data_IF_851050071605
#
_entry.id   IF_851050071605
#
_cell.length_a   1.000
_cell.length_b   1.000
_cell.length_c   1.000
_cell.angle_alpha   90.00
_cell.angle_beta   90.00
_cell.angle_gamma   90.00
#
_symmetry.space_group_name_H-M   'P 1'
#
loop_
_entity.id
_entity.type
_entity.pdbx_description
1 polymer ?
#
# COMPACT_ATOMS: atom_id res chain seq x y z
N UNK A 1 2.22 -4.79 -1.36
CA UNK A 1 3.23 -5.86 -0.59
C UNK A 1 4.25 -4.91 0.49
N UNK A 2 3.90 -5.87 2.01
CA UNK A 2 5.03 -5.23 2.77
C UNK A 2 5.89 -5.60 2.76
N UNK A 3 6.98 -4.36 2.81
CA UNK A 3 8.39 -5.11 2.74
C UNK A 3 8.44 -5.40 3.75
N UNK A 4 9.65 -6.49 4.32
CA UNK A 4 9.97 -7.26 5.72
C UNK A 4 11.06 -6.32 5.96
N UNK A 5 11.00 -4.98 6.82
CA UNK A 5 12.21 -4.44 7.31
C UNK A 5 12.65 -4.65 8.52
N UNK A 6 13.87 -5.30 9.07
CA UNK A 6 14.65 -4.95 9.68
C UNK A 6 14.15 -4.45 11.23
N UNK A 7 14.35 -2.93 10.99
CA UNK A 7 13.85 -2.19 11.41
C UNK A 7 12.77 -2.32 12.43
N UNK A 8 11.85 -3.27 12.30
CA UNK A 8 10.32 -3.76 12.94
C UNK A 8 10.71 -4.74 14.01
N UNK A 9 12.14 -5.27 14.00
CA UNK A 9 12.69 -5.95 14.75
C UNK A 9 13.88 -6.00 15.83
N UNK A 10 13.54 -6.18 17.03
CA UNK A 10 14.10 -6.01 18.50
C UNK A 10 15.12 -6.92 18.52
N UNK A 11 15.02 -8.35 18.01
CA UNK A 11 15.34 -9.49 18.18
C UNK A 11 15.57 -10.23 16.65
N UNK A 12 16.75 -10.05 16.46
CA UNK A 12 17.28 -10.78 14.75
C UNK A 12 16.87 -12.23 14.86
N UNK A 13 16.43 -12.79 15.45
CA UNK A 13 15.99 -14.54 15.15
C UNK A 13 14.92 -14.15 14.65
N UNK A 14 13.83 -13.02 15.45
CA UNK A 14 12.50 -13.18 14.89
C UNK A 14 12.50 -12.24 13.71
N UNK A 15 13.70 -11.52 13.38
CA UNK A 15 13.86 -11.12 11.70
C UNK A 15 13.91 -12.27 10.83
N UNK A 16 14.62 -12.58 10.84
CA UNK A 16 15.64 -14.25 10.15
C UNK A 16 14.11 -15.34 10.15
N UNK A 17 13.31 -15.72 11.22
CA UNK A 17 12.29 -16.60 10.99
C UNK A 17 11.09 -16.05 9.98
N UNK A 18 10.49 -14.32 10.19
CA UNK A 18 9.54 -13.73 9.24
C UNK A 18 10.57 -13.66 7.56
N UNK A 19 11.88 -13.16 7.70
CA UNK A 19 12.69 -13.80 6.47
C UNK A 19 11.63 -14.93 5.34
N UNK A 20 12.53 -15.95 6.52
CA UNK A 20 12.71 -17.20 5.66
C UNK A 20 11.13 -17.90 5.49
N UNK A 21 9.80 -17.49 6.36
CA UNK A 21 8.71 -18.12 5.96
C UNK A 21 8.55 -17.23 4.73
N UNK A 22 8.59 -16.39 4.21
CA UNK A 22 8.72 -15.99 3.08
C UNK A 22 9.57 -16.59 1.69
N UNK A 23 10.51 -17.22 1.53
CA UNK A 23 10.99 -18.04 0.70
C UNK A 23 10.40 -19.15 0.39
N UNK A 24 10.68 -19.72 -1.09
CA UNK A 24 10.12 -20.91 -1.44
C UNK A 24 9.80 -21.93 -0.60
N UNK A 25 8.91 -22.81 -0.90
CA UNK A 25 8.75 -23.79 0.33
C UNK A 25 8.53 -23.63 1.94
N UNK A 26 8.27 -22.43 2.09
CA UNK A 26 8.48 -22.00 3.28
C UNK A 26 9.44 -22.34 4.40
N UNK A 27 10.97 -22.45 3.69
CA UNK A 27 11.85 -22.59 4.10
C UNK A 27 12.26 -23.73 4.33
N UNK A 28 11.79 -25.00 4.06
CA UNK A 28 11.87 -26.32 3.69
C UNK A 28 13.34 -26.58 3.85
N UNK A 29 13.75 -26.99 4.95
CA UNK A 29 15.28 -27.50 4.54
C UNK A 29 16.14 -26.29 5.30
N UNK A 30 15.20 -25.63 6.11
CA UNK A 30 16.04 -23.91 6.85
C UNK A 30 16.99 -24.35 7.57
N UNK A 31 17.30 -25.27 8.50
CA UNK A 31 17.89 -25.51 9.37
C UNK A 31 19.79 -26.09 8.82
N UNK A 32 19.62 -26.71 7.37
CA UNK A 32 20.65 -27.25 6.81
C UNK A 32 21.29 -26.30 6.12
N UNK A 33 20.01 -25.32 5.23
CA UNK A 33 20.80 -24.73 4.73
C UNK A 33 21.75 -23.27 5.09
N UNK A 34 21.16 -22.99 6.56
CA UNK A 34 21.98 -22.02 7.21
C UNK A 34 23.27 -22.88 7.81
N UNK A 35 23.15 -23.62 8.60
CA UNK A 35 24.25 -25.19 9.20
C UNK A 35 25.54 -24.66 8.16
N UNK A 36 24.94 -24.92 6.91
CA UNK A 36 26.12 -24.45 5.34
C UNK A 36 26.65 -23.33 5.26
N UNK A 37 25.69 -22.30 5.42
CA UNK A 37 26.20 -21.37 5.09
C UNK A 37 27.11 -20.66 6.26
N UNK A 38 26.90 -20.46 7.43
CA UNK A 38 27.35 -20.20 8.68
C UNK A 38 28.19 -21.03 8.87
N UNK A 39 29.37 -22.43 7.68
CA UNK A 39 30.26 -23.59 8.11
C UNK A 39 29.93 -24.49 10.01
N UNK A 40 28.28 -24.17 10.13
CA UNK A 40 27.94 -24.73 11.21
C UNK A 40 27.40 -26.08 11.47
N UNK A 41 26.67 -27.08 12.90
CA UNK A 41 25.83 -28.03 12.50
C UNK A 41 24.60 -27.60 12.52
N UNK A 42 23.80 -28.32 12.16
CA UNK A 42 22.24 -28.25 12.54
C UNK A 42 21.67 -27.94 13.93
N UNK A 43 22.32 -28.79 14.92
CA UNK A 43 22.51 -28.84 16.19
C UNK A 43 22.82 -27.13 16.86
N UNK A 44 23.29 -26.93 16.39
CA UNK A 44 24.03 -25.17 16.63
C UNK A 44 23.41 -24.20 16.06
N UNK A 45 22.51 -24.40 14.91
CA UNK A 45 21.30 -23.76 14.20
C UNK A 45 20.24 -23.79 15.22
N UNK A 46 20.06 -25.32 15.43
CA UNK A 46 18.87 -25.16 16.53
C UNK A 46 18.64 -24.59 17.28
N UNK A 47 20.19 -24.40 18.06
CA UNK A 47 19.93 -23.72 19.69
C UNK A 47 20.24 -22.26 19.56
N UNK A 48 20.77 -21.96 18.49
CA UNK A 48 20.24 -20.08 17.94
C UNK A 48 18.89 -20.31 18.11
N UNK A 49 18.02 -20.48 17.62
CA UNK A 49 16.79 -20.25 17.11
C UNK A 49 15.85 -20.50 18.81
N UNK A 50 16.42 -21.15 19.01
CA UNK A 50 16.12 -21.55 20.72
C UNK A 50 16.51 -20.52 22.22
N UNK A 51 16.85 -19.26 21.35
CA UNK A 51 17.99 -18.40 22.35
C UNK A 51 19.08 -19.26 23.28
N UNK A 52 19.32 -20.50 22.73
CA UNK A 52 20.31 -21.03 23.89
C UNK A 52 21.83 -20.55 23.62
N UNK A 53 22.27 -19.33 22.03
CA UNK A 53 23.06 -19.54 21.71
C UNK A 53 22.45 -18.54 20.92
N UNK A 54 24.06 -17.55 20.36
CA UNK A 54 24.20 -16.08 19.59
C UNK A 54 24.87 -16.86 18.68
N UNK A 55 24.67 -15.95 17.66
CA UNK A 55 25.21 -15.59 15.58
C UNK A 55 26.77 -15.08 16.38
N UNK A 56 27.73 -14.87 15.84
CA UNK A 56 28.92 -14.24 15.46
C UNK A 56 28.52 -12.76 14.93
N UNK A 57 29.40 -11.79 15.33
CA UNK A 57 29.36 -10.99 13.76
C UNK A 57 29.64 -11.34 12.48
N UNK A 58 31.04 -11.97 12.45
CA UNK A 58 31.07 -13.16 10.99
C UNK A 58 30.09 -13.61 10.58
N UNK A 59 29.19 -14.08 11.11
CA UNK A 59 28.18 -14.80 10.84
C UNK A 59 27.08 -14.23 10.70
N UNK A 60 26.56 -12.84 11.52
CA UNK A 60 25.82 -11.95 11.01
C UNK A 60 26.34 -10.99 9.76
N UNK A 61 27.68 -10.57 9.25
CA UNK A 61 27.76 -10.42 8.05
C UNK A 61 27.41 -11.60 7.08
N UNK A 62 27.79 -12.76 7.37
CA UNK A 62 27.67 -14.02 6.15
C UNK A 62 26.16 -13.73 5.55
N UNK A 63 25.12 -13.37 6.51
CA UNK A 63 23.76 -13.43 6.53
C UNK A 63 23.09 -12.26 6.28
N UNK A 64 23.41 -11.12 6.64
CA UNK A 64 23.01 -9.70 5.95
C UNK A 64 23.18 -10.01 4.63
N UNK A 65 24.86 -10.63 4.12
CA UNK A 65 24.32 -10.42 2.54
C UNK A 65 23.50 -11.23 1.45
N UNK A 66 23.24 -12.66 2.29
CA UNK A 66 21.97 -13.43 1.78
C UNK A 66 20.87 -12.14 2.19
N UNK A 67 20.31 -11.85 2.74
CA UNK A 67 19.47 -10.81 2.78
C UNK A 67 19.75 -9.05 1.68
N UNK A 68 20.14 -9.02 1.53
CA UNK A 68 20.79 -8.13 0.67
C UNK A 68 20.68 -6.66 1.33
N UNK A 69 21.32 -6.97 2.34
CA UNK A 69 21.19 -5.43 3.45
C UNK A 69 22.13 -4.07 2.96
N UNK A 70 21.56 -3.31 2.93
CA UNK A 70 22.21 -2.08 2.65
C UNK A 70 22.72 -1.83 3.99
N UNK A 71 23.84 -0.81 4.05
CA UNK A 71 24.51 -0.38 4.76
C UNK A 71 24.22 0.11 6.58
N UNK A 72 22.69 0.68 6.25
CA UNK A 72 22.24 1.01 7.63
C UNK A 72 21.81 -0.44 7.98
N UNK A 73 20.76 -1.30 7.52
CA UNK A 73 20.47 -2.44 7.73
C UNK A 73 21.32 -3.46 8.67
N UNK A 74 22.61 -3.26 7.66
CA UNK A 74 23.66 -4.26 8.22
C UNK A 74 23.84 -4.03 9.78
N UNK A 75 24.19 -2.25 9.73
CA UNK A 75 25.02 -1.73 10.77
C UNK A 75 23.92 -2.34 12.36
N UNK A 76 22.47 -2.06 11.66
CA UNK A 76 21.29 -2.24 12.61
C UNK A 76 21.37 -4.04 13.08
N UNK A 77 21.83 -4.97 12.12
CA UNK A 77 21.81 -6.38 12.47
C UNK A 77 22.96 -6.48 13.65
N UNK A 78 24.11 -6.01 12.84
CA UNK A 78 25.04 -6.12 13.92
C UNK A 78 24.54 -5.58 15.51
N UNK A 79 24.08 -4.82 15.66
CA UNK A 79 23.84 -3.90 17.11
C UNK A 79 22.59 -4.89 17.54
N UNK A 80 21.43 -5.61 16.86
CA UNK A 80 21.25 -6.69 17.38
C UNK A 80 21.55 -7.84 17.98
N UNK A 81 22.88 -8.06 17.02
CA UNK A 81 23.49 -9.35 17.33
C UNK A 81 24.10 -8.83 18.94
N UNK A 82 25.11 -7.92 18.75
CA UNK A 82 25.48 -7.77 20.12
C UNK A 82 24.23 -7.20 21.29
N UNK A 83 23.36 -6.78 21.09
CA UNK A 83 22.36 -6.85 21.86
C UNK A 83 22.11 -8.25 22.97
N UNK A 84 21.89 -9.02 22.02
CA UNK A 84 21.53 -10.83 22.27
C UNK A 84 22.72 -11.33 23.10
N UNK A 85 24.16 -11.05 22.20
CA UNK A 85 25.37 -11.90 22.70
C UNK A 85 25.51 -11.49 24.39
N UNK A 86 25.39 -9.97 24.47
CA UNK A 86 25.72 -9.22 25.81
C UNK A 86 25.17 -9.59 26.92
N UNK A 87 26.02 -10.01 28.37
CA UNK A 87 25.65 -10.77 29.28
C UNK A 87 25.85 -9.25 30.18
N UNK A 88 26.34 -8.55 30.01
CA UNK A 88 26.92 -7.25 30.83
C UNK A 88 25.33 -6.36 30.82
N UNK A 89 24.88 -6.02 32.32
CA UNK A 89 23.43 -5.38 32.42
C UNK A 89 23.86 -3.78 31.68
N UNK A 90 24.54 -3.69 31.96
CA UNK A 90 24.44 -1.61 31.77
C UNK A 90 24.82 -1.69 30.37
N UNK A 91 26.07 -2.41 29.25
CA UNK A 91 26.19 -2.60 27.56
C UNK A 91 24.88 -2.74 27.74
N UNK A 92 23.81 -3.90 27.68
CA UNK A 92 22.61 -4.40 27.15
C UNK A 92 21.42 -2.98 27.41
N UNK A 93 21.50 -2.54 28.55
CA UNK A 93 20.69 -0.67 28.53
C UNK A 93 21.05 0.06 27.65
N UNK A 94 22.47 0.59 27.29
CA UNK A 94 22.95 1.26 26.06
C UNK A 94 22.82 0.77 24.68
N UNK A 95 22.54 -0.33 24.36
CA UNK A 95 22.38 -0.92 23.30
C UNK A 95 21.02 -1.08 22.67
N UNK A 96 20.03 -1.15 23.90
CA UNK A 96 18.44 -0.97 23.81
C UNK A 96 18.40 0.68 23.30
N UNK A 97 18.58 1.41 24.33
CA UNK A 97 18.37 2.70 23.64
C UNK A 97 19.06 3.04 22.50
N UNK A 98 19.73 3.02 21.69
CA UNK A 98 20.36 2.55 20.47
C UNK A 98 19.51 1.91 19.85
N UNK A 99 19.02 1.16 19.86
CA UNK A 99 18.18 0.43 19.36
C UNK A 99 16.47 1.02 18.89
N UNK A 100 16.36 1.37 19.60
CA UNK A 100 15.31 2.35 20.31
C UNK A 100 15.21 3.43 19.78
N UNK A 101 16.37 4.42 19.55
CA UNK A 101 16.47 5.67 18.85
C UNK A 101 16.46 5.63 17.43
N UNK A 102 16.99 4.03 16.64
CA UNK A 102 16.98 3.88 14.94
C UNK A 102 15.50 3.54 15.15
N UNK A 103 14.81 2.94 15.75
CA UNK A 103 14.04 2.69 15.16
C UNK A 103 12.72 3.77 15.19
N UNK A 104 12.67 4.33 16.50
CA UNK A 104 12.08 5.85 16.14
C UNK A 104 12.74 6.65 14.85
N UNK A 105 13.36 6.81 14.64
CA UNK A 105 13.96 7.33 13.47
C UNK A 105 13.65 7.23 12.05
N UNK A 106 13.85 5.56 12.28
CA UNK A 106 13.11 5.18 10.96
C UNK A 106 11.91 5.34 10.83
N UNK A 107 10.75 4.78 11.95
CA UNK A 107 9.49 5.55 12.32
C UNK A 107 8.82 6.78 12.16
N UNK A 108 9.83 7.92 12.17
CA UNK A 108 9.59 9.37 11.60
C UNK A 108 10.06 9.72 10.44
N UNK A 109 10.77 8.88 9.96
CA UNK A 109 10.99 9.02 8.21
C UNK A 109 9.86 8.37 7.58
N UNK A 110 9.77 7.18 8.17
CA UNK A 110 8.57 5.95 7.02
C UNK A 110 7.28 8.19 7.67
N UNK A 111 6.70 8.13 8.83
CA UNK A 111 5.83 9.04 8.79
C UNK A 111 6.07 10.42 7.97
N UNK A 112 7.26 11.12 7.93
CA UNK A 112 7.86 12.01 6.88
C UNK A 112 7.62 11.77 5.97
N UNK A 113 7.51 10.52 4.64
CA UNK A 113 7.63 10.02 3.57
C UNK A 113 6.41 9.70 3.71
N UNK A 114 5.31 9.62 4.30
CA UNK A 114 3.96 8.85 3.82
C UNK A 114 3.00 10.06 4.19
N UNK A 115 3.71 11.67 4.84
CA UNK A 115 2.88 12.90 5.04
C UNK A 115 3.07 13.99 3.94
N UNK A 116 4.23 13.52 2.84
CA UNK A 116 4.64 14.16 1.81
C UNK A 116 3.75 13.27 0.63
N UNK A 117 3.46 12.56 0.99
CA UNK A 117 2.44 11.50 -0.03
C UNK A 117 0.89 11.73 0.31
N UNK A 118 0.38 12.72 1.23
CA UNK A 118 -1.23 13.38 1.51
C UNK A 118 -1.51 14.56 1.32
N UNK A 119 -2.30 14.50 0.54
CA UNK A 119 -2.60 16.27 -0.06
C UNK A 119 -3.02 16.68 1.08
N UNK A 120 -3.35 18.08 0.90
CA UNK A 120 -3.43 18.90 1.86
C UNK A 120 -5.26 18.90 2.17
N UNK A 121 -5.86 19.60 2.69
CA UNK A 121 -7.02 19.99 3.12
C UNK A 121 -7.54 20.76 1.49
N UNK A 122 -6.58 21.86 1.40
CA UNK A 122 -6.57 22.46 0.17
C UNK A 122 -6.83 21.32 -0.74
N UNK A 123 -5.95 21.09 -1.11
CA UNK A 123 -5.70 20.01 -2.65
C UNK A 123 -7.09 19.12 -2.53
N UNK A 124 -7.54 18.45 -1.08
CA UNK A 124 -8.47 17.63 -1.23
C UNK A 124 -9.81 18.05 -1.95
N UNK A 125 -9.91 19.70 -1.51
CA UNK A 125 -11.35 20.45 -1.74
C UNK A 125 -11.48 20.74 -3.51
N UNK A 126 -10.28 20.97 -4.08
CA UNK A 126 -10.39 21.02 -5.41
C UNK A 126 -10.39 19.53 -5.83
N UNK A 127 -9.66 18.60 -5.62
CA UNK A 127 -9.50 17.47 -6.14
C UNK A 127 -10.98 16.34 -6.30
N UNK A 128 -12.10 16.76 -4.81
CA UNK A 128 -13.29 15.99 -4.91
C UNK A 128 -14.27 16.87 -5.21
N UNK A 129 -14.08 17.95 -5.93
CA UNK A 129 -15.03 19.03 -6.17
C UNK A 129 -15.91 18.67 -7.20
N UNK A 130 -15.00 17.70 -7.82
CA UNK A 130 -15.75 17.49 -9.31
C UNK A 130 -15.20 15.63 -9.52
N UNK A 131 -16.07 14.67 -10.10
CA UNK A 131 -15.75 13.89 -10.83
C UNK A 131 -14.42 13.55 -11.61
N UNK A 132 -14.83 14.34 -12.27
CA UNK A 132 -13.50 14.79 -13.37
C UNK A 132 -12.12 14.83 -12.78
N UNK A 133 -11.73 15.11 -11.56
CA UNK A 133 -9.90 15.14 -11.38
C UNK A 133 -9.49 13.51 -11.40
N UNK A 134 -11.03 12.58 -10.03
CA UNK A 134 -10.88 11.10 -10.57
C UNK A 134 -10.66 10.15 -11.38
N UNK A 135 -11.57 10.89 -12.51
CA UNK A 135 -11.44 10.52 -13.68
C UNK A 135 -10.71 10.12 -14.59
N UNK A 136 -10.05 11.42 -14.71
CA UNK A 136 -8.83 12.03 -15.09
C UNK A 136 -7.73 11.39 -14.94
N UNK A 137 -7.82 11.14 -13.67
CA UNK A 137 -6.27 10.05 -13.17
C UNK A 137 -6.35 8.98 -13.44
N UNK A 138 -7.87 8.28 -12.61
CA UNK A 138 -7.94 6.62 -13.67
C UNK A 138 -7.38 7.05 -15.04
N UNK A 139 -7.74 7.83 -15.97
CA UNK A 139 -8.20 7.28 -17.27
C UNK A 139 -6.54 7.42 -17.23
N UNK A 140 -5.97 8.26 -16.89
CA UNK A 140 -4.38 8.49 -17.20
C UNK A 140 -3.95 7.11 -16.64
N UNK A 141 -3.72 5.96 -15.99
CA UNK A 141 -3.62 5.08 -15.59
C UNK A 141 -4.15 3.62 -16.86
N UNK A 142 -4.44 4.17 -17.85
CA UNK A 142 -4.67 3.42 -18.83
C UNK A 142 -3.23 3.08 -19.52
N UNK A 143 -2.76 2.14 -20.20
CA UNK A 143 -1.65 1.70 -20.62
C UNK A 143 -1.57 2.46 -22.02
N UNK A 144 -2.54 2.04 -22.46
CA UNK A 144 -2.64 2.75 -23.60
C UNK A 144 -3.70 4.10 -24.17
N UNK A 145 -3.11 4.90 -24.93
CA UNK A 145 -3.27 6.61 -25.25
C UNK A 145 -3.42 7.39 -24.22
N UNK A 146 -2.47 7.45 -22.91
CA UNK A 146 -2.57 8.50 -22.56
C UNK A 146 -1.80 9.96 -23.02
N UNK A 147 -1.47 9.46 -24.29
CA UNK A 147 -0.60 10.72 -25.00
C UNK A 147 -0.89 11.85 -25.85
N UNK A 148 -2.58 11.39 -25.68
CA UNK A 148 -3.70 11.91 -26.58
C UNK A 148 -4.50 12.64 -25.69
N UNK A 149 -4.28 14.21 -25.85
CA UNK A 149 -5.03 15.11 -25.03
C UNK A 149 -6.74 15.20 -25.78
N UNK A 150 -6.79 14.90 -27.00
CA UNK A 150 -7.95 14.95 -27.58
C UNK A 150 -9.08 13.70 -27.09
N UNK A 151 -8.04 12.83 -27.11
CA UNK A 151 -8.64 11.46 -26.45
C UNK A 151 -9.00 11.76 -24.90
N UNK A 152 -8.58 12.85 -24.07
CA UNK A 152 -9.06 12.71 -22.87
C UNK A 152 -10.41 13.74 -22.71
N UNK A 153 -10.44 14.46 -23.66
CA UNK A 153 -10.88 15.35 -23.75
C UNK A 153 -12.71 14.90 -24.48
N UNK A 154 -12.38 13.96 -25.27
CA UNK A 154 -13.52 13.14 -26.03
C UNK A 154 -14.21 12.51 -25.21
N UNK A 155 -13.31 11.43 -24.02
CA UNK A 155 -13.79 10.57 -23.38
C UNK A 155 -14.48 11.13 -21.94
N UNK A 156 -13.94 12.44 -21.26
CA UNK A 156 -14.49 13.09 -20.81
C UNK A 156 -15.80 14.04 -21.03
N UNK A 157 -15.89 14.29 -22.48
CA UNK A 157 -16.84 15.24 -22.72
C UNK A 157 -16.83 16.21 -22.60
N UNK A 158 -15.70 17.00 -22.66
CA UNK A 158 -15.54 18.26 -21.64
C UNK A 158 -14.75 19.08 -23.09
N UNK A 159 -14.52 20.24 -22.30
CA UNK A 159 -13.77 21.49 -22.92
C UNK A 159 -12.22 21.15 -23.27
N UNK A 160 -11.31 21.41 -24.36
CA UNK A 160 -9.95 21.40 -24.05
C UNK A 160 -9.19 22.17 -22.94
N UNK A 161 -9.84 23.67 -22.97
CA UNK A 161 -9.49 24.33 -21.60
C UNK A 161 -9.87 23.95 -20.42
N UNK A 162 -10.86 23.13 -20.46
CA UNK A 162 -11.03 22.78 -19.13
C UNK A 162 -10.05 21.26 -18.88
N UNK A 163 -9.91 20.93 -19.70
CA UNK A 163 -9.18 19.90 -19.22
C UNK A 163 -7.69 20.05 -19.08
N UNK A 164 -7.12 21.14 -19.76
CA UNK A 164 -6.25 21.56 -19.53
C UNK A 164 -5.76 21.93 -18.07
N UNK A 165 -6.81 23.32 -17.11
CA UNK A 165 -6.63 23.11 -16.33
C UNK A 165 -6.82 22.41 -15.07
N UNK A 166 -7.57 21.22 -15.22
CA UNK A 166 -7.69 19.76 -14.85
C UNK A 166 -6.22 19.39 -14.73
N UNK A 167 -5.07 19.20 -15.44
CA UNK A 167 -3.87 18.35 -15.63
C UNK A 167 -2.72 19.33 -15.43
N UNK A 168 -3.08 20.70 -15.18
CA UNK A 168 -2.41 21.28 -14.94
C UNK A 168 -2.19 21.16 -13.33
N UNK A 169 -3.82 21.22 -12.30
CA UNK A 169 -3.62 21.27 -11.06
C UNK A 169 -3.40 20.14 -10.68
N UNK A 170 -3.52 18.53 -11.39
CA UNK A 170 -3.33 17.48 -11.22
C UNK A 170 -1.46 17.18 -11.31
N UNK A 171 -0.99 18.03 -11.91
CA UNK A 171 0.44 17.91 -11.86
C UNK A 171 1.44 18.61 -11.29
N UNK A 172 0.95 19.87 -10.60
CA UNK A 172 1.26 20.51 -10.02
C UNK A 172 1.06 20.29 -8.26
N UNK A 173 0.38 19.52 -8.25
CA UNK A 173 -0.03 18.17 -7.04
C UNK A 173 0.72 16.93 -6.89
N UNK A 174 1.76 16.79 -8.22
CA UNK A 174 1.42 15.50 -8.13
C UNK A 174 1.11 14.63 -8.07
N UNK A 175 -0.25 14.38 -8.63
CA UNK A 175 -1.44 13.35 -8.60
C UNK A 175 -1.13 12.55 -9.96
N UNK A 176 -0.69 13.39 -11.09
CA UNK A 176 -0.07 13.43 -12.18
C UNK A 176 1.54 12.94 -12.38
N UNK A 177 2.28 12.60 -12.74
CA UNK A 177 3.31 13.25 -13.30
C UNK A 177 3.79 13.04 -15.08
N UNK A 178 4.91 13.77 -15.06
CA UNK A 178 5.14 13.72 -16.73
C UNK A 178 6.40 12.78 -16.83
N UNK A 179 6.46 11.61 -17.57
CA UNK A 179 7.49 10.61 -17.51
C UNK A 179 7.89 10.26 -19.22
N UNK A 180 8.60 10.92 -19.61
CA UNK A 180 9.59 10.51 -21.02
C UNK A 180 8.32 10.87 -22.01
N UNK A 181 8.05 12.28 -21.66
CA UNK A 181 6.49 12.88 -23.00
C UNK A 181 5.25 11.54 -22.20
N UNK A 182 5.39 11.32 -21.50
CA UNK A 182 4.05 10.27 -21.13
C UNK A 182 3.31 10.33 -19.59
N UNK A 183 2.06 10.95 -19.64
CA UNK A 183 1.40 11.28 -18.28
C UNK A 183 1.41 9.89 -17.69
N UNK A 184 1.90 9.87 -16.46
CA UNK A 184 1.38 8.51 -15.65
C UNK A 184 1.47 8.89 -14.18
N UNK A 185 0.26 8.57 -13.38
CA UNK A 185 -0.57 8.26 -11.84
C UNK A 185 0.96 8.76 -11.02
N UNK A 186 0.82 9.81 -10.77
CA UNK A 186 1.81 10.07 -9.53
C UNK A 186 1.49 9.67 -7.83
N UNK A 187 3.23 9.63 -7.18
CA UNK A 187 2.92 9.17 -6.22
C UNK A 187 1.65 9.33 -4.67
N UNK A 188 1.15 10.36 -4.95
CA UNK A 188 -0.14 10.75 -3.88
C UNK A 188 -0.76 9.60 -3.97
N UNK A 189 -1.02 9.56 -2.45
CA UNK A 189 -2.19 8.66 -2.16
C UNK A 189 -3.47 9.41 -2.06
N UNK A 190 -4.71 8.99 -2.75
CA UNK A 190 -6.07 9.85 -2.58
C UNK A 190 -7.18 9.45 -2.08
N UNK A 191 -6.92 8.29 -1.06
CA UNK A 191 -7.75 7.42 -0.21
C UNK A 191 -8.57 8.63 0.73
N UNK A 192 -9.72 9.06 1.33
CA UNK A 192 -10.56 9.47 1.93
C UNK A 192 -11.00 8.50 3.15
N UNK A 193 -10.84 8.86 4.21
CA UNK A 193 -10.54 8.34 5.86
C UNK A 193 -12.22 8.72 5.46
N UNK A 194 -13.23 7.84 6.42
CA UNK A 194 -14.35 7.91 6.69
C UNK A 194 -15.06 9.26 7.17
N UNK A 195 -13.95 9.58 7.80
CA UNK A 195 -14.48 11.01 8.52
C UNK A 195 -14.46 12.15 8.22
N UNK A 196 -13.87 12.09 6.75
CA UNK A 196 -13.20 13.43 6.04
C UNK A 196 -14.96 14.29 5.55
N UNK A 197 -14.93 15.36 5.31
CA UNK A 197 -15.73 15.91 4.97
C UNK A 197 -16.33 15.71 3.97
N UNK A 198 -15.31 15.51 2.35
CA UNK A 198 -15.30 15.24 1.31
C UNK A 198 -15.71 13.45 0.83
N UNK A 199 -15.88 13.17 1.54
CA UNK A 199 -16.46 11.59 1.79
C UNK A 199 -17.96 11.61 1.20
N UNK A 200 -19.12 12.40 1.45
CA UNK A 200 -20.33 12.68 1.35
C UNK A 200 -20.07 13.15 -0.30
N UNK A 201 -18.76 14.37 -0.48
CA UNK A 201 -18.99 15.77 -1.86
C UNK A 201 -18.49 14.31 -3.12
N UNK A 202 -17.33 13.23 -2.92
CA UNK A 202 -16.67 12.54 -3.20
C UNK A 202 -18.23 11.49 -4.17
N UNK A 203 -18.83 11.01 -3.17
CA UNK A 203 -19.93 9.91 -3.26
C UNK A 203 -21.38 10.54 -4.41
N UNK A 204 -21.73 11.38 -4.16
CA UNK A 204 -22.69 12.77 -5.14
C UNK A 204 -21.71 12.90 -6.04
N UNK A 205 -20.96 13.02 -6.58
CA UNK A 205 -20.34 13.72 -7.78
C UNK A 205 -20.57 12.41 -8.48
N UNK A 206 -19.87 11.23 -7.93
CA UNK A 206 -20.16 9.76 -8.91
C UNK A 206 -21.73 9.25 -8.82
N UNK A 207 -22.21 9.72 -8.01
CA UNK A 207 -24.02 9.41 -8.20
C UNK A 207 -24.57 10.33 -9.03
N UNK A 208 -24.59 11.13 -9.01
CA UNK A 208 -24.71 12.21 -10.16
C UNK A 208 -24.36 12.00 -11.78
N UNK A 209 -22.83 11.34 -12.03
CA UNK A 209 -22.43 10.59 -12.59
C UNK A 209 -23.12 9.87 -13.50
N UNK A 210 -23.68 8.65 -12.28
CA UNK A 210 -24.15 8.05 -12.82
C UNK A 210 -25.84 8.15 -13.17
N UNK A 211 -26.43 8.98 -12.52
CA UNK A 211 -27.63 9.50 -13.24
C UNK A 211 -27.40 10.16 -14.34
N UNK A 212 -26.27 10.53 -14.88
CA UNK A 212 -26.09 11.13 -16.47
C UNK A 212 -26.12 9.71 -17.32
N UNK A 213 -25.71 9.10 -16.96
CA UNK A 213 -25.16 7.45 -17.90
C UNK A 213 -26.38 6.29 -17.81
N UNK A 214 -27.19 6.73 -16.94
CA UNK A 214 -28.62 6.16 -16.89
C UNK A 214 -29.81 6.74 -17.98
N UNK A 215 -29.38 7.90 -18.14
CA UNK A 215 -30.00 8.63 -19.68
C UNK A 215 -29.10 8.20 -21.00
N UNK A 216 -27.53 7.92 -21.09
CA UNK A 216 -26.68 7.59 -22.13
C UNK A 216 -26.50 6.34 -21.98
N UNK A 217 -27.24 5.23 -21.83
CA UNK A 217 -26.82 4.18 -21.32
C UNK A 217 -26.28 3.37 -22.50
N UNK A 218 -25.03 2.45 -22.24
CA UNK A 218 -24.70 1.70 -23.04
C UNK A 218 -24.85 0.04 -22.68
N UNK A 219 -25.04 -0.59 -23.81
CA UNK A 219 -25.58 -2.30 -23.61
C UNK A 219 -24.85 -2.76 -22.40
N UNK A 220 -23.45 -2.21 -21.96
CA UNK A 220 -22.41 -3.00 -20.77
C UNK A 220 -22.95 -2.46 -19.55
N UNK A 221 -23.70 -1.50 -19.83
CA UNK A 221 -23.41 -0.87 -18.69
C UNK A 221 -24.86 -0.81 -17.46
N UNK A 222 -24.11 -1.35 -16.25
CA UNK A 222 -25.61 -2.31 -15.31
C UNK A 222 -26.20 -1.42 -14.12
N UNK A 223 -27.53 -0.80 -14.50
CA UNK A 223 -28.28 -0.22 -13.51
C UNK A 223 -29.11 -1.24 -12.76
N UNK A 224 -29.35 -1.17 -11.74
CA UNK A 224 -29.99 -2.07 -10.58
C UNK A 224 -30.71 -1.09 -9.82
N UNK A 225 -32.37 -1.35 -9.36
CA UNK A 225 -32.61 -0.77 -8.22
C UNK A 225 -33.79 -1.49 -7.84
N UNK A 226 -33.60 -1.36 -7.00
CA UNK A 226 -34.56 -2.69 -5.54
C UNK A 226 -34.87 -2.00 -4.66
N UNK A 227 -35.94 -1.32 -4.32
CA UNK A 227 -36.46 -1.03 -3.08
C UNK A 227 -37.31 -2.46 -2.50
N UNK A 228 -37.01 -2.63 -1.00
CA UNK A 228 -37.36 -3.72 -0.68
C UNK A 228 -37.54 -3.98 0.52
N UNK A 229 -39.20 -4.87 1.25
CA UNK A 229 -39.47 -4.82 1.92
C UNK A 229 -38.53 -5.98 2.25
N UNK A 230 -38.02 -6.16 3.86
CA UNK A 230 -36.81 -7.75 4.37
C UNK A 230 -37.17 -7.76 5.84
N UNK A 231 -36.70 -8.84 6.44
CA UNK A 231 -36.86 -8.93 7.91
C UNK A 231 -35.06 -8.49 8.16
N UNK A 232 -34.88 -7.92 9.54
CA UNK A 232 -34.00 -7.19 10.01
C UNK A 232 -32.80 -8.02 9.68
N UNK A 233 -32.87 -9.77 10.13
CA UNK A 233 -31.85 -10.59 9.84
C UNK A 233 -31.48 -10.80 8.44
N UNK A 234 -32.17 -10.73 7.71
CA UNK A 234 -31.87 -10.78 6.42
C UNK A 234 -31.12 -9.27 5.95
N UNK A 235 -31.75 -8.32 6.26
CA UNK A 235 -30.99 -6.77 6.11
C UNK A 235 -29.55 -6.85 6.43
N UNK A 236 -29.56 -7.21 7.41
CA UNK A 236 -27.83 -7.72 8.05
C UNK A 236 -27.52 -8.40 7.73
N UNK A 237 -27.68 -9.70 6.85
CA UNK A 237 -26.86 -10.47 5.96
C UNK A 237 -26.17 -10.03 4.82
N UNK A 238 -27.47 -9.66 3.86
CA UNK A 238 -27.51 -8.58 2.83
C UNK A 238 -26.25 -7.80 3.04
N UNK A 239 -26.43 -6.83 3.94
CA UNK A 239 -24.97 -5.86 4.52
C UNK A 239 -23.55 -6.57 4.33
N UNK A 240 -23.49 -7.52 4.98
CA UNK A 240 -22.23 -8.28 5.05
C UNK A 240 -21.94 -8.90 3.88
N UNK A 241 -22.61 -8.93 2.91
CA UNK A 241 -22.37 -9.96 1.90
C UNK A 241 -21.96 -8.90 1.02
N UNK A 242 -22.45 -7.86 0.91
CA UNK A 242 -22.44 -6.38 0.11
C UNK A 242 -20.71 -5.87 0.89
N UNK A 243 -20.26 -6.10 1.75
CA UNK A 243 -18.93 -6.05 2.21
C UNK A 243 -17.84 -6.81 2.03
N UNK A 244 -18.08 -7.53 1.98
CA UNK A 244 -17.51 -8.92 1.41
C UNK A 244 -17.40 -8.97 0.27
N UNK A 245 -18.28 -8.66 -0.57
CA UNK A 245 -17.77 -8.48 -2.55
C UNK A 245 -16.94 -7.56 -2.25
N UNK A 246 -17.03 -6.26 -1.77
CA UNK A 246 -16.29 -4.78 -1.76
C UNK A 246 -14.86 -4.85 -1.79
N UNK A 247 -14.79 -6.27 -0.59
CA UNK A 247 -13.33 -6.61 -0.35
C UNK A 247 -12.26 -7.52 -1.21
N UNK A 248 -13.70 -8.44 -1.69
CA UNK A 248 -12.91 -8.95 -2.63
C UNK A 248 -12.94 -8.76 -3.82
N UNK A 249 -13.75 -7.61 -4.19
CA UNK A 249 -13.51 -6.43 -5.89
C UNK A 249 -12.07 -5.74 -5.25
N UNK A 250 -12.15 -5.08 -4.34
CA UNK A 250 -10.79 -4.08 -4.08
C UNK A 250 -9.41 -4.67 -4.19
N UNK A 251 -9.28 -6.04 -3.93
CA UNK A 251 -8.08 -7.09 -4.19
C UNK A 251 -7.96 -7.46 -5.32
N UNK A 252 -9.10 -7.83 -6.28
CA UNK A 252 -8.51 -8.06 -7.87
C UNK A 252 -8.34 -6.88 -8.22
N UNK A 253 -8.79 -6.21 -7.99
CA UNK A 253 -8.64 -4.51 -8.68
C UNK A 253 -7.19 -4.51 -8.41
N UNK A 254 -6.29 -4.73 -7.28
CA UNK A 254 -5.37 -4.07 -7.16
C UNK A 254 -3.95 -5.39 -7.81
N UNK A 255 -4.86 -6.20 -8.08
CA UNK A 255 -4.02 -7.43 -9.09
C UNK A 255 -3.92 -7.70 -10.42
N UNK A 256 -5.03 -6.20 -10.87
CA UNK A 256 -5.28 -5.75 -12.46
C UNK A 256 -4.66 -5.54 -12.67
N UNK A 257 -4.24 -5.46 -14.36
CA UNK A 257 -3.92 -4.67 -15.15
C UNK A 257 -5.16 -3.24 -15.37
N UNK A 258 -4.56 -2.33 -15.70
CA UNK A 258 -5.20 -1.27 -16.24
C UNK A 258 -5.70 -0.71 -17.16
N UNK A 259 -6.83 -1.58 -17.92
CA UNK A 259 -6.83 -1.71 -19.42
C UNK A 259 -8.32 -1.21 -19.82
N UNK A 260 -9.00 -1.03 -18.35
CA UNK A 260 -10.20 -0.06 -18.83
C UNK A 260 -10.34 0.50 -17.14
N UNK A 261 -11.65 1.62 -17.11
CA UNK A 261 -12.17 2.09 -16.59
C UNK A 261 -13.73 2.15 -16.16
N UNK A 262 -13.93 1.54 -15.04
CA UNK A 262 -15.36 1.49 -14.06
C UNK A 262 -15.59 2.20 -13.06
N UNK A 263 -16.57 2.87 -12.82
CA UNK A 263 -17.55 3.11 -11.28
C UNK A 263 -18.48 2.19 -11.04
N UNK A 264 -18.24 2.13 -9.74
CA UNK A 264 -19.43 0.85 -9.25
C UNK A 264 -19.92 1.78 -8.31
N UNK A 265 -21.19 1.99 -7.98
CA UNK A 265 -22.19 2.86 -6.76
C UNK A 265 -22.82 1.45 -6.07
N UNK A 266 -22.38 1.78 -5.29
CA UNK A 266 -23.20 1.03 -3.80
C UNK A 266 -24.30 1.33 -3.03
N UNK A 267 -25.34 1.86 -2.75
CA UNK A 267 -26.23 2.77 -2.11
C UNK A 267 -27.00 1.24 -1.02
N UNK A 268 -26.73 1.42 -0.08
CA UNK A 268 -27.72 0.28 1.03
C UNK A 268 -28.27 0.94 2.36
N UNK A 269 -29.35 1.74 2.09
CA UNK A 269 -30.15 2.41 3.22
C UNK A 269 -31.43 2.13 3.66
N UNK A 270 -31.82 2.76 5.20
CA UNK A 270 -33.07 2.47 5.33
C UNK A 270 -33.89 3.79 4.85
N UNK A 271 -35.12 3.66 4.11
CA UNK A 271 -35.91 5.01 3.78
C UNK A 271 -36.91 5.01 4.47
#
# INVERSE_FOLDING_TARGET
MNYLSIFDFSDYRKFIFAWLSKQPLKGRGFYSKLAEKLSTSNAAVSQIFKGQREISQEHALELAEEFNFNEKELSYFLLLTDFARTSSFKLKKILLQQIQKIQNEQRSLANKVEKDKLLTEQVKSIYYSSWLYTGLRNLVALEERTDSLNFLAERLKIHPQQLSKILDFLTQNQLLVLDNKKLKVGPQKTHLEKDSPFVTKHHQNWRLKSMTEMVNQKEIDLFYTAPMSLSEDLAKKIRAQLIDFISEMVKEVGESKSETVRCLNIDWFEY
#
